data_IF_751078134392
#
_entry.id   IF_751078134392
#
_cell.length_a   1.000
_cell.length_b   1.000
_cell.length_c   1.000
_cell.angle_alpha   90.00
_cell.angle_beta   90.00
_cell.angle_gamma   90.00
#
_symmetry.space_group_name_H-M   'P 1'
#
loop_
_entity.id
_entity.type
_entity.pdbx_description
1 polymer ?
#
# COMPACT_ATOMS: atom_id res chain seq x y z
N UNK A 1 -1.68 -26.11 2.68
CA UNK A 1 -1.81 -26.06 3.59
C UNK A 1 -0.56 -26.67 4.18
N UNK A 2 -0.01 -25.31 5.15
CA UNK A 2 1.48 -25.59 5.76
C UNK A 2 0.95 -26.27 7.57
N UNK A 3 1.74 -27.93 7.20
CA UNK A 3 1.85 -29.07 8.22
C UNK A 3 1.17 -28.33 9.77
N UNK A 4 1.83 -27.53 9.83
CA UNK A 4 1.37 -26.71 11.54
C UNK A 4 -0.09 -26.33 11.49
N UNK A 5 -0.80 -25.64 10.29
CA UNK A 5 -2.21 -25.28 10.22
C UNK A 5 -2.69 -26.30 10.30
N UNK A 6 -2.38 -27.68 9.24
CA UNK A 6 -2.96 -28.58 9.22
C UNK A 6 -3.31 -29.68 10.72
N UNK A 7 -2.18 -29.38 11.41
CA UNK A 7 -1.92 -30.23 12.59
C UNK A 7 -3.08 -29.19 13.57
N UNK A 8 -3.56 -27.91 13.50
CA UNK A 8 -4.35 -27.05 14.52
C UNK A 8 -5.43 -27.15 14.18
N UNK A 9 -5.73 -27.48 12.72
CA UNK A 9 -7.52 -27.84 11.96
C UNK A 9 -7.57 -29.38 12.53
N UNK A 10 -6.79 -30.06 12.40
CA UNK A 10 -7.22 -31.61 12.71
C UNK A 10 -7.69 -31.57 14.18
N UNK A 11 -7.05 -30.65 15.04
CA UNK A 11 -6.90 -30.55 16.67
C UNK A 11 -8.55 -29.77 17.37
N UNK A 12 -9.14 -29.61 16.18
CA UNK A 12 -10.13 -27.91 16.00
C UNK A 12 -9.54 -27.00 16.79
N UNK A 13 -8.60 -26.56 16.88
CA UNK A 13 -7.99 -25.13 17.38
C UNK A 13 -8.28 -23.86 16.86
N UNK A 14 -8.32 -24.43 15.82
CA UNK A 14 -8.50 -23.14 14.50
C UNK A 14 -9.93 -23.69 13.43
N UNK A 15 -10.32 -23.23 12.71
CA UNK A 15 -11.20 -23.30 11.57
C UNK A 15 -10.12 -23.29 9.85
N UNK A 16 -10.85 -23.73 9.30
CA UNK A 16 -9.97 -24.20 7.64
C UNK A 16 -9.88 -22.91 7.04
N UNK A 17 -11.05 -22.00 7.52
CA UNK A 17 -10.67 -20.66 6.70
C UNK A 17 -9.83 -19.88 7.61
N UNK A 18 -9.86 -19.74 8.35
CA UNK A 18 -8.54 -19.24 9.25
C UNK A 18 -7.17 -19.72 8.82
N UNK A 19 -7.26 -20.99 8.67
CA UNK A 19 -5.98 -22.01 8.51
C UNK A 19 -5.15 -21.30 7.12
N UNK A 20 -6.39 -21.06 5.76
CA UNK A 20 -5.88 -20.88 4.66
C UNK A 20 -5.92 -19.01 4.93
N UNK A 21 -6.05 -18.21 5.51
CA UNK A 21 -5.93 -16.82 5.35
C UNK A 21 -4.61 -16.78 6.44
N UNK A 22 -3.71 -18.02 7.52
CA UNK A 22 -2.93 -17.55 7.83
C UNK A 22 -1.70 -18.54 6.85
N UNK A 23 -1.78 -19.26 6.01
CA UNK A 23 -1.10 -19.70 4.97
C UNK A 23 -0.62 -18.64 3.84
N UNK A 24 -1.55 -17.59 3.64
CA UNK A 24 -0.73 -16.82 3.25
C UNK A 24 0.53 -15.38 4.27
N UNK A 25 0.20 -15.61 5.60
CA UNK A 25 1.15 -15.13 6.54
C UNK A 25 2.03 -15.57 7.07
N UNK A 26 2.88 -16.81 6.12
CA UNK A 26 3.84 -17.20 7.30
C UNK A 26 4.92 -16.00 7.69
N UNK A 27 5.85 -16.90 8.51
CA UNK A 27 6.49 -15.99 9.26
C UNK A 27 7.63 -16.05 8.04
N UNK A 28 8.02 -14.43 8.33
CA UNK A 28 8.96 -13.42 7.08
C UNK A 28 7.99 -12.68 6.54
N UNK A 29 6.86 -13.00 6.10
CA UNK A 29 6.04 -11.88 5.20
C UNK A 29 5.86 -11.01 5.19
N UNK A 30 5.67 -9.85 4.92
CA UNK A 30 5.12 -8.31 5.36
C UNK A 30 3.47 -8.20 5.40
N UNK A 31 3.01 -7.46 6.56
CA UNK A 31 1.60 -7.50 6.74
C UNK A 31 1.06 -6.30 6.92
N UNK A 32 -0.26 -5.61 6.87
CA UNK A 32 -0.96 -4.51 7.09
C UNK A 32 -1.86 -4.58 8.29
N UNK A 33 -2.33 -3.58 8.98
CA UNK A 33 -3.19 -4.02 10.01
C UNK A 33 -3.71 -2.62 10.27
N UNK A 34 -4.93 -2.27 9.72
CA UNK A 34 -5.58 -1.29 9.83
C UNK A 34 -5.47 0.11 10.92
N UNK A 35 -5.21 -0.76 12.29
CA UNK A 35 -4.84 0.18 13.50
C UNK A 35 -3.46 0.38 13.78
N UNK A 36 -2.29 -0.33 13.50
CA UNK A 36 -0.92 -0.70 13.66
C UNK A 36 -0.17 -0.17 12.60
N UNK A 37 -0.82 -0.37 11.45
CA UNK A 37 0.23 0.17 10.14
C UNK A 37 1.05 -1.04 9.74
N UNK A 38 2.14 -0.99 9.06
CA UNK A 38 2.38 -2.01 8.11
C UNK A 38 3.53 -2.73 9.83
N UNK A 39 3.56 -3.84 9.09
CA UNK A 39 4.47 -4.82 9.99
C UNK A 39 5.33 -6.33 9.21
N UNK A 40 5.56 -7.30 9.80
CA UNK A 40 6.91 -8.17 8.78
C UNK A 40 5.90 -9.26 10.53
N UNK A 41 5.49 -10.93 9.77
CA UNK A 41 5.09 -11.77 10.93
C UNK A 41 6.58 -12.07 10.81
N UNK A 42 6.44 -12.51 12.54
CA UNK A 42 7.89 -13.02 12.69
C UNK A 42 7.60 -14.41 13.31
N UNK A 43 6.87 -14.75 14.09
CA UNK A 43 6.93 -16.46 14.15
C UNK A 43 4.89 -16.87 14.60
N UNK A 44 4.61 -17.78 14.52
CA UNK A 44 3.24 -18.64 14.67
C UNK A 44 4.03 -19.25 15.98
N UNK A 45 3.26 -18.61 17.46
CA UNK A 45 3.32 -19.51 18.36
C UNK A 45 1.93 -20.04 18.37
N UNK A 46 2.41 -21.70 18.01
CA UNK A 46 1.47 -23.04 18.30
C UNK A 46 0.64 -23.12 19.62
N UNK A 47 1.40 -23.33 20.22
CA UNK A 47 1.60 -23.53 21.90
C UNK A 47 0.33 -22.33 22.48
N UNK A 48 0.39 -21.10 22.19
CA UNK A 48 -0.24 -20.04 22.37
C UNK A 48 -1.49 -19.88 21.42
N UNK A 49 -1.71 -20.72 20.56
CA UNK A 49 -2.21 -19.87 19.03
C UNK A 49 -2.25 -18.94 18.72
N UNK A 50 -0.90 -18.22 18.71
CA UNK A 50 -0.77 -16.68 18.44
C UNK A 50 0.02 -16.65 16.85
N UNK A 51 0.24 -15.66 16.60
CA UNK A 51 0.54 -15.04 14.84
C UNK A 51 1.97 -13.29 16.40
N UNK A 52 3.05 -13.96 16.13
CA UNK A 52 3.70 -12.78 16.43
C UNK A 52 4.14 -12.08 15.41
N UNK A 53 4.16 -10.54 15.31
CA UNK A 53 4.17 -9.43 13.93
C UNK A 53 4.86 -8.40 14.70
N UNK A 54 5.98 -8.22 14.32
CA UNK A 54 6.41 -6.62 14.77
C UNK A 54 5.88 -5.67 13.83
N UNK A 55 5.31 -4.73 14.20
CA UNK A 55 4.82 -3.53 13.70
C UNK A 55 5.47 -2.19 13.63
N UNK A 56 5.48 -0.93 13.03
CA UNK A 56 6.09 -0.66 12.44
C UNK A 56 6.91 0.54 14.46
N UNK A 57 5.42 0.69 14.84
CA UNK A 57 5.23 1.44 15.83
C UNK A 57 5.73 0.51 17.14
N UNK A 58 5.45 -0.88 17.27
CA UNK A 58 5.33 -1.86 18.20
C UNK A 58 5.83 -3.68 17.64
N UNK A 59 6.94 -3.89 18.15
CA UNK A 59 7.50 -4.74 17.81
C UNK A 59 7.32 -6.14 18.81
N UNK A 60 7.39 -7.28 18.58
CA UNK A 60 7.10 -8.33 19.53
C UNK A 60 5.15 -8.47 20.13
N UNK A 61 4.30 -7.85 18.97
CA UNK A 61 2.83 -7.86 19.29
C UNK A 61 2.18 -9.35 19.04
N UNK A 62 1.48 -9.79 19.63
CA UNK A 62 0.87 -11.70 19.88
C UNK A 62 -0.42 -11.58 19.24
N UNK A 63 -1.13 -11.30 18.50
CA UNK A 63 -2.48 -11.66 18.06
C UNK A 63 -3.03 -13.08 17.73
N UNK A 64 -4.21 -13.17 18.83
CA UNK A 64 -4.80 -14.41 18.43
C UNK A 64 -4.91 -14.95 16.78
N UNK A 65 -4.30 -16.39 16.24
CA UNK A 65 -4.61 -16.60 15.33
C UNK A 65 -5.64 -16.53 14.40
N UNK A 66 -6.54 -16.75 14.89
CA UNK A 66 -8.20 -16.25 14.09
C UNK A 66 -8.16 -15.05 14.35
N UNK A 67 -7.59 -14.06 14.98
CA UNK A 67 -7.58 -12.13 15.11
C UNK A 67 -6.38 -11.96 13.57
N UNK A 68 -5.68 -12.79 13.84
CA UNK A 68 -4.44 -12.21 13.00
C UNK A 68 -4.77 -12.59 11.34
N UNK A 69 -5.74 -13.43 11.26
CA UNK A 69 -6.38 -14.30 9.99
C UNK A 69 -7.48 -13.22 9.60
N UNK A 70 -7.96 -12.31 10.43
CA UNK A 70 -9.38 -11.67 9.95
C UNK A 70 -8.58 -10.36 9.90
N UNK A 71 -7.70 -9.86 10.33
CA UNK A 71 -7.17 -8.17 10.70
C UNK A 71 -6.04 -8.12 10.00
N UNK A 72 -5.32 -8.86 9.69
CA UNK A 72 -4.25 -8.79 8.97
C UNK A 72 -4.14 -9.00 6.99
N UNK A 73 -4.01 -8.05 6.36
CA UNK A 73 -3.67 -8.13 4.93
C UNK A 73 -2.43 -8.40 4.75
N UNK A 74 -1.56 -9.64 3.97
CA UNK A 74 -0.84 -9.71 3.23
C UNK A 74 -0.32 -8.71 2.25
N UNK A 75 1.06 -8.01 2.54
CA UNK A 75 1.65 -7.24 1.62
C UNK A 75 2.96 -7.91 0.82
N UNK A 76 3.06 -7.57 -0.90
CA UNK A 76 4.42 -7.84 -1.30
C UNK A 76 5.50 -7.25 -0.53
N UNK A 77 6.55 -7.54 -0.49
CA UNK A 77 7.69 -7.06 -0.33
C UNK A 77 8.09 -6.01 -1.14
N UNK A 78 7.83 -5.90 -2.35
CA UNK A 78 8.13 -4.85 -3.22
C UNK A 78 7.12 -3.49 -2.88
N UNK A 79 5.95 -3.68 -2.18
CA UNK A 79 4.70 -2.81 -1.69
C UNK A 79 5.97 -1.32 -0.79
N UNK A 80 5.54 -0.61 -1.15
CA UNK A 80 5.44 0.89 -0.26
C UNK A 80 5.80 0.73 1.00
N UNK A 81 5.08 -0.26 1.49
CA UNK A 81 4.39 -0.25 2.98
C UNK A 81 5.79 -1.35 3.32
N UNK A 82 5.73 -2.21 3.06
CA UNK A 82 6.84 -3.09 3.17
C UNK A 82 8.16 -2.71 3.50
N UNK A 83 8.84 -1.65 1.96
CA UNK A 83 9.90 -0.53 1.34
C UNK A 83 10.06 0.23 3.04
N UNK A 84 8.77 0.91 3.17
CA UNK A 84 8.75 1.34 4.80
C UNK A 84 8.93 1.24 6.09
N UNK A 85 9.01 -0.13 6.21
CA UNK A 85 9.22 -1.27 7.34
C UNK A 85 10.39 -1.53 7.16
N UNK A 86 11.03 -1.83 6.07
CA UNK A 86 12.04 -2.20 6.30
C UNK A 86 13.30 -1.47 5.79
N UNK A 87 13.30 -0.25 4.89
CA UNK A 87 14.13 0.87 4.19
C UNK A 87 13.79 2.50 4.32
N UNK A 88 13.39 2.70 5.48
CA UNK A 88 12.73 3.60 5.60
C UNK A 88 13.59 5.49 5.17
N UNK A 89 14.91 4.98 5.26
CA UNK A 89 15.92 5.65 4.83
C UNK A 89 16.36 5.88 3.21
N UNK A 90 15.82 4.52 2.66
CA UNK A 90 15.66 4.80 1.57
C UNK A 90 14.82 5.05 0.65
N UNK A 91 13.85 5.33 1.54
CA UNK A 91 12.72 5.88 1.06
C UNK A 91 12.36 8.02 1.01
N UNK A 92 13.05 7.79 2.05
CA UNK A 92 13.41 9.25 2.22
C UNK A 92 14.58 9.93 1.30
N UNK A 93 15.39 9.39 0.70
CA UNK A 93 16.84 9.13 -0.41
C UNK A 93 15.91 9.54 -1.70
N UNK A 94 14.91 9.09 -2.01
CA UNK A 94 13.94 8.83 -3.08
C UNK A 94 13.21 9.67 -3.13
N UNK A 95 12.38 10.10 -2.24
CA UNK A 95 11.62 10.97 -1.76
C UNK A 95 12.79 12.52 -2.23
N UNK A 96 13.43 12.69 -2.26
CA UNK A 96 14.46 14.14 -2.46
C UNK A 96 14.76 13.90 -3.45
N UNK A 97 15.36 12.59 -4.31
CA UNK A 97 16.30 12.40 -5.69
C UNK A 97 15.36 12.28 -6.43
N UNK A 98 14.09 11.37 -6.87
CA UNK A 98 13.20 11.03 -7.86
C UNK A 98 11.40 11.01 -7.29
N UNK A 99 10.96 12.22 -6.56
CA UNK A 99 9.78 11.99 -5.85
C UNK A 99 8.74 10.98 -7.19
N UNK A 100 8.93 10.87 -8.24
CA UNK A 100 7.69 10.73 -9.47
C UNK A 100 8.05 9.02 -9.10
N UNK A 101 9.34 8.38 -9.07
CA UNK A 101 9.20 7.08 -8.53
C UNK A 101 9.01 6.65 -7.21
N UNK A 102 8.79 7.76 -6.06
CA UNK A 102 7.80 7.17 -4.99
C UNK A 102 6.83 6.95 -5.20
N UNK A 103 6.14 8.28 -6.16
CA UNK A 103 4.41 8.59 -6.58
C UNK A 103 4.58 6.88 -7.14
N UNK A 104 4.87 6.41 -8.26
CA UNK A 104 4.68 5.36 -9.32
C UNK A 104 4.33 4.21 -7.52
N UNK A 105 5.57 4.13 -6.89
CA UNK A 105 5.38 2.88 -6.18
C UNK A 105 4.50 3.09 -4.92
N UNK A 106 3.75 4.26 -4.57
CA UNK A 106 2.99 4.26 -3.24
C UNK A 106 1.91 3.78 -4.29
N UNK A 107 1.26 4.48 -5.54
CA UNK A 107 0.14 4.37 -6.42
C UNK A 107 0.16 2.63 -6.82
N UNK A 108 1.24 1.58 -7.41
CA UNK A 108 1.17 0.59 -7.75
C UNK A 108 1.07 -0.50 -6.09
N UNK A 109 1.11 0.05 -5.08
CA UNK A 109 1.14 -0.59 -4.30
C UNK A 109 -0.29 -0.26 -3.76
N UNK A 110 -1.45 0.32 -4.01
CA UNK A 110 -2.51 0.79 -4.06
C UNK A 110 -3.53 0.69 -4.95
N UNK A 111 -3.51 -0.33 -5.97
CA UNK A 111 -4.48 -0.03 -7.32
C UNK A 111 -4.27 0.28 -7.91
N UNK A 112 -3.07 1.12 -8.12
CA UNK A 112 -2.65 2.41 -9.41
C UNK A 112 -3.98 3.70 -8.80
N UNK A 113 -4.31 3.67 -8.08
CA UNK A 113 -5.73 4.94 -7.52
C UNK A 113 -5.51 5.06 -5.80
N UNK A 114 -5.13 6.16 -5.41
CA UNK A 114 -5.03 6.77 -4.27
C UNK A 114 -5.66 8.13 -3.87
N UNK A 115 -6.51 8.83 -2.88
CA UNK A 115 -6.81 9.77 -2.85
C UNK A 115 -5.72 11.06 -1.92
N UNK A 116 -6.02 12.03 -2.50
CA UNK A 116 -4.60 12.86 -1.79
C UNK A 116 -4.54 13.40 -0.44
N UNK A 117 -6.14 12.88 0.30
CA UNK A 117 -5.61 12.93 1.79
C UNK A 117 -4.89 11.48 2.56
N UNK A 118 -5.14 10.18 1.68
CA UNK A 118 -4.40 9.01 2.04
C UNK A 118 -3.47 8.84 1.83
N UNK A 119 -2.51 9.80 0.62
CA UNK A 119 -1.31 9.95 0.44
C UNK A 119 -0.79 10.78 1.04
N UNK A 120 -1.04 11.88 1.99
CA UNK A 120 -0.33 12.76 3.05
C UNK A 120 -0.58 11.75 4.24
N UNK A 121 -1.10 11.23 4.92
CA UNK A 121 -1.03 9.99 5.91
C UNK A 121 -0.01 9.13 5.57
N UNK A 122 0.62 8.80 3.94
CA UNK A 122 1.39 7.73 4.37
C UNK A 122 2.59 8.33 3.78
N UNK A 123 2.35 9.31 3.66
CA UNK A 123 4.16 9.94 3.63
C UNK A 123 4.47 10.98 4.28
N UNK A 124 3.31 11.72 5.16
CA UNK A 124 3.84 12.99 5.63
C UNK A 124 4.11 12.46 7.39
N UNK A 125 5.40 12.75 8.31
CA UNK A 125 5.93 12.00 9.50
C UNK A 125 6.52 11.13 8.96
N UNK A 126 6.36 10.00 7.95
CA UNK A 126 7.50 9.09 7.89
C UNK A 126 8.19 9.03 7.18
N UNK A 127 7.98 9.44 5.81
CA UNK A 127 8.73 9.60 4.34
C UNK A 127 9.31 11.47 4.38
N UNK A 128 8.28 11.97 4.41
CA UNK A 128 8.73 13.08 4.14
C UNK A 128 8.51 14.44 5.91
N UNK A 129 9.32 14.78 6.36
CA UNK A 129 9.01 15.61 7.32
C UNK A 129 7.83 16.32 7.67
N UNK A 130 7.19 16.34 8.52
CA UNK A 130 5.63 16.82 8.73
C UNK A 130 5.67 18.69 7.52
N UNK A 131 6.56 19.52 8.41
CA UNK A 131 6.55 20.44 7.62
C UNK A 131 7.52 20.95 6.35
N UNK A 132 7.48 19.84 5.53
CA UNK A 132 7.90 20.27 4.57
C UNK A 132 6.87 20.06 3.30
N UNK A 133 6.23 18.71 3.96
CA UNK A 133 5.13 18.09 2.99
C UNK A 133 4.70 19.00 1.92
N UNK A 134 4.12 20.25 2.60
CA UNK A 134 3.32 21.31 1.62
C UNK A 134 4.19 21.69 0.21
N UNK A 135 5.56 21.97 0.51
CA UNK A 135 6.44 22.48 -0.43
C UNK A 135 6.75 21.48 -1.32
N UNK A 136 7.12 19.83 -0.87
CA UNK A 136 7.15 18.37 -1.77
C UNK A 136 6.67 18.57 -2.16
N UNK A 137 5.10 18.40 -1.83
CA UNK A 137 3.92 18.43 -2.73
C UNK A 137 3.99 19.32 -3.69
N UNK A 138 3.50 20.80 -3.66
CA UNK A 138 3.73 21.27 -4.66
C UNK A 138 4.85 21.13 -5.68
N UNK A 139 5.78 20.99 -4.84
CA UNK A 139 6.98 20.70 -6.31
C UNK A 139 6.79 19.36 -6.93
N UNK A 140 6.26 18.20 -6.59
CA UNK A 140 6.07 17.31 -6.90
C UNK A 140 4.99 17.12 -8.17
N UNK A 141 3.80 18.12 -7.54
CA UNK A 141 3.02 17.88 -8.21
C UNK A 141 2.90 18.37 -9.48
N UNK A 142 3.52 19.21 -9.77
CA UNK A 142 3.72 20.17 -11.07
C UNK A 142 5.10 19.42 -12.01
N UNK A 143 5.58 18.54 -11.40
CA UNK A 143 6.63 17.28 -11.97
C UNK A 143 5.50 15.95 -12.55
N UNK A 144 4.49 15.48 -11.41
CA UNK A 144 3.43 14.62 -11.74
C UNK A 144 2.71 15.28 -13.07
N UNK A 145 2.58 16.54 -13.08
CA UNK A 145 1.41 17.19 -14.17
C UNK A 145 2.35 17.10 -15.89
N UNK A 146 3.74 16.74 -15.76
CA UNK A 146 4.37 16.56 -16.63
C UNK A 146 4.67 15.82 -17.09
N UNK A 147 4.42 14.46 -16.21
CA UNK A 147 3.99 12.80 -16.90
C UNK A 147 2.78 12.73 -16.96
N UNK A 148 2.59 11.94 -18.38
CA UNK A 148 1.39 11.82 -18.75
C UNK A 148 1.09 10.15 -18.57
N UNK A 149 1.74 9.86 -17.63
CA UNK A 149 0.94 8.63 -16.61
C UNK A 149 0.43 8.75 -15.46
N UNK A 150 0.50 9.86 -14.73
CA UNK A 150 -0.23 10.74 -14.04
C UNK A 150 -1.32 11.10 -14.21
N UNK A 151 -2.56 10.79 -13.71
CA UNK A 151 -4.32 11.54 -13.51
C UNK A 151 -3.97 12.88 -12.34
N UNK A 152 -3.14 14.14 -12.53
CA UNK A 152 -3.42 14.59 -11.05
C UNK A 152 -4.51 15.17 -10.98
N UNK A 153 -5.85 14.89 -9.77
CA UNK A 153 -6.92 15.30 -9.44
C UNK A 153 -7.21 17.07 -9.47
N UNK A 154 -8.34 17.52 -10.15
CA UNK A 154 -8.49 18.58 -10.50
C UNK A 154 -8.90 19.44 -8.56
N UNK A 155 -9.74 18.48 -7.94
CA UNK A 155 -10.52 18.45 -7.24
C UNK A 155 -9.54 17.67 -5.88
N UNK A 156 -9.45 17.80 -4.28
CA UNK A 156 -9.30 17.21 -3.65
C UNK A 156 -10.13 15.64 -3.52
N UNK A 157 -11.34 15.66 -3.85
CA UNK A 157 -11.92 14.53 -3.75
C UNK A 157 -12.07 13.37 -4.93
N UNK A 158 -11.37 13.85 -5.69
CA UNK A 158 -10.89 13.22 -6.66
C UNK A 158 -9.85 12.27 -6.48
N UNK A 159 -9.65 11.07 -7.07
CA UNK A 159 -8.54 10.63 -6.67
C UNK A 159 -7.04 11.01 -7.46
N UNK A 160 -5.69 10.44 -7.04
CA UNK A 160 -4.33 10.65 -8.09
C UNK A 160 -4.48 8.91 -8.70
N UNK A 161 -3.95 8.90 -9.75
CA UNK A 161 -4.12 7.59 -10.36
C UNK A 161 -2.88 7.57 -11.68
N UNK A 162 -2.30 6.29 -11.47
CA UNK A 162 -1.71 6.01 -11.78
C UNK A 162 -1.89 4.88 -13.56
N UNK A 163 -1.68 5.84 -14.64
CA UNK A 163 -2.40 4.91 -15.88
C UNK A 163 -0.82 3.99 -16.12
N UNK A 164 -1.32 2.70 -16.78
CA UNK A 164 -0.07 1.69 -17.63
C UNK A 164 0.86 2.32 -18.58
N UNK A 165 1.81 1.20 -18.54
CA UNK A 165 3.03 1.58 -19.05
C UNK A 165 2.61 1.59 -20.72
N UNK A 166 1.67 1.05 -21.66
CA UNK A 166 1.60 0.70 -22.46
C UNK A 166 0.57 1.85 -22.90
N UNK A 167 0.59 3.17 -22.52
CA UNK A 167 -0.28 4.24 -22.76
C UNK A 167 0.17 4.49 -24.38
N UNK A 168 -0.31 4.75 -25.22
CA UNK A 168 -0.05 4.93 -26.79
C UNK A 168 -0.78 6.78 -26.55
N UNK A 169 0.07 7.72 -26.88
CA UNK A 169 -0.31 9.06 -26.12
C UNK A 169 -1.49 9.36 -27.63
N UNK A 170 -1.52 9.14 -28.22
CA UNK A 170 -2.54 9.02 -29.66
C UNK A 170 -3.77 8.66 -28.64
N UNK A 171 -3.95 7.61 -27.82
CA UNK A 171 -5.04 7.05 -27.36
C UNK A 171 -5.62 8.16 -26.34
N UNK A 172 -4.54 8.43 -25.57
CA UNK A 172 -5.74 9.38 -24.84
C UNK A 172 -6.02 10.68 -24.66
N UNK A 173 -5.05 11.09 -26.01
CA UNK A 173 -5.33 12.79 -26.64
C UNK A 173 -6.96 12.59 -27.35
N UNK A 174 -7.06 11.07 -27.87
CA UNK A 174 -8.50 10.42 -28.74
C UNK A 174 -9.69 10.51 -27.43
N UNK A 175 -9.47 9.84 -26.43
CA UNK A 175 -10.06 9.89 -25.33
C UNK A 175 -10.35 10.91 -24.21
N UNK A 176 -9.47 11.81 -24.37
CA UNK A 176 -9.71 13.43 -23.95
C UNK A 176 -10.57 14.38 -24.67
N UNK A 177 -10.55 13.79 -26.05
CA UNK A 177 -11.11 14.67 -27.16
C UNK A 177 -12.54 14.22 -27.34
N UNK A 178 -13.25 12.74 -26.94
CA UNK A 178 -14.09 12.48 -27.66
C UNK A 178 -14.60 12.60 -25.81
N UNK A 179 -13.83 12.36 -24.74
CA UNK A 179 -14.85 12.88 -23.70
C UNK A 179 -15.37 14.64 -23.69
N UNK A 180 -14.51 15.23 -24.01
CA UNK A 180 -14.87 17.27 -24.43
C UNK A 180 -16.00 17.34 -25.34
N UNK A 181 -15.79 16.05 -26.64
CA UNK A 181 -17.14 16.07 -27.63
C UNK A 181 -18.46 15.85 -27.00
N UNK A 182 -18.19 15.10 -26.18
CA UNK A 182 -19.53 14.66 -25.58
C UNK A 182 -19.82 15.68 -24.52
N UNK A 183 -19.78 16.49 -24.02
CA UNK A 183 -19.56 17.80 -23.26
C UNK A 183 -20.50 18.67 -24.22
N UNK A 184 -19.92 19.29 -25.18
CA UNK A 184 -20.93 20.05 -26.26
C UNK A 184 -21.71 19.14 -27.14
N UNK A 185 -22.14 18.01 -26.96
CA UNK A 185 -23.14 17.27 -27.76
C UNK A 185 -24.62 17.23 -26.48
N UNK A 186 -24.45 17.64 -25.02
CA UNK A 186 -25.49 17.73 -24.39
C UNK A 186 -25.98 19.64 -24.15
N UNK A 187 -26.18 20.10 -25.24
CA UNK A 187 -27.03 21.15 -24.92
C UNK A 187 -28.15 21.20 -25.35
#
# INVERSE_FOLDING_TARGET
MHPDLEKLVSRGKIDSLTAEQLELLPPGTFCQHKSWGAGKVVDWDRLGLKVVVDFEEKSGHELGMKFAAMSLTPIAEDSFLAKRYASPDELKDLANSDPIELMKLVLSSHDDRLFLDKLEELLKGYVIPEGKYKSWWESTKKKLRENMQFIVPAKRTDPLELREEDFDPSEGLIEDFRVARDLRAKV
#
